data_IF_358091243925
#
_entry.id   IF_358091243925
#
_cell.length_a   1.000
_cell.length_b   1.000
_cell.length_c   1.000
_cell.angle_alpha   90.00
_cell.angle_beta   90.00
_cell.angle_gamma   90.00
#
_symmetry.space_group_name_H-M   'P 1'
#
loop_
_entity.id
_entity.type
_entity.pdbx_description
1 polymer ?
#
# COMPACT_ATOMS: atom_id res chain seq x y z
N UNK A 1 -54.26 35.53 -15.26
CA UNK A 1 -53.32 35.03 -14.16
C UNK A 1 -52.26 34.31 -14.82
N UNK A 2 -51.20 34.84 -14.95
CA UNK A 2 -50.49 34.23 -16.03
C UNK A 2 -49.43 34.22 -14.90
N UNK A 3 -48.90 32.65 -14.26
CA UNK A 3 -47.71 31.89 -13.96
C UNK A 3 -46.58 32.15 -14.65
N UNK A 4 -45.56 33.02 -14.40
CA UNK A 4 -44.55 32.78 -15.31
C UNK A 4 -43.38 32.06 -14.14
N UNK A 5 -43.34 30.97 -14.99
CA UNK A 5 -42.42 29.83 -15.02
C UNK A 5 -41.31 30.69 -15.12
N UNK A 6 -40.68 31.07 -13.98
CA UNK A 6 -39.09 31.46 -13.71
C UNK A 6 -38.44 29.92 -14.50
N UNK A 7 -38.05 30.34 -15.63
CA UNK A 7 -36.90 29.04 -15.84
C UNK A 7 -35.81 29.80 -14.84
N UNK A 8 -35.50 28.39 -14.06
CA UNK A 8 -34.02 29.02 -13.57
C UNK A 8 -32.73 28.29 -14.16
N UNK A 9 -32.19 29.21 -14.87
CA UNK A 9 -31.06 29.19 -15.60
C UNK A 9 -29.99 28.15 -14.82
N UNK A 10 -29.24 27.28 -14.88
CA UNK A 10 -28.44 26.26 -14.11
C UNK A 10 -27.32 27.58 -14.49
N UNK A 11 -26.88 27.45 -12.52
CA UNK A 11 -25.73 28.20 -12.54
C UNK A 11 -25.01 27.88 -12.91
N UNK A 12 -24.22 28.34 -13.89
CA UNK A 12 -22.65 27.47 -14.48
C UNK A 12 -21.49 28.42 -13.93
N UNK A 13 -21.00 27.36 -13.16
CA UNK A 13 -19.90 27.40 -12.08
C UNK A 13 -18.54 27.34 -13.01
N UNK A 14 -18.20 28.39 -13.24
CA UNK A 14 -16.53 28.83 -13.99
C UNK A 14 -15.64 28.00 -13.20
N UNK A 15 -14.88 26.50 -13.94
CA UNK A 15 -13.17 26.87 -13.46
C UNK A 15 -12.22 27.65 -12.90
N UNK A 16 -11.60 27.78 -12.06
CA UNK A 16 -10.89 28.85 -11.42
C UNK A 16 -9.27 27.72 -11.03
N UNK A 17 -8.18 28.46 -11.19
CA UNK A 17 -7.08 27.92 -10.80
C UNK A 17 -7.31 27.05 -9.67
N UNK A 18 -7.53 27.39 -8.62
CA UNK A 18 -7.72 26.97 -7.28
C UNK A 18 -8.37 25.40 -7.41
N UNK A 19 -9.29 25.14 -8.11
CA UNK A 19 -9.57 24.02 -8.03
C UNK A 19 -8.77 23.09 -9.14
N UNK A 20 -8.51 23.82 -10.20
CA UNK A 20 -7.68 23.16 -11.05
C UNK A 20 -6.60 22.07 -9.76
N UNK A 21 -5.92 23.09 -9.04
CA UNK A 21 -4.56 22.93 -8.21
C UNK A 21 -4.84 21.99 -7.17
N UNK A 22 -6.44 22.32 -6.97
CA UNK A 22 -6.64 20.95 -5.14
C UNK A 22 -6.42 19.47 -6.59
N UNK A 23 -7.69 19.40 -7.09
CA UNK A 23 -7.46 18.45 -8.28
C UNK A 23 -6.20 17.66 -8.84
N UNK A 24 -5.19 18.45 -8.99
CA UNK A 24 -3.84 18.05 -9.04
C UNK A 24 -3.17 17.51 -7.71
N UNK A 25 -3.10 17.99 -7.18
CA UNK A 25 -2.71 17.67 -5.66
C UNK A 25 -3.59 16.51 -5.52
N UNK A 26 -4.46 16.02 -5.75
CA UNK A 26 -5.24 14.80 -5.45
C UNK A 26 -4.73 13.85 -6.65
N UNK A 27 -4.54 13.93 -7.35
CA UNK A 27 -4.17 13.21 -8.56
C UNK A 27 -2.75 12.87 -8.20
N UNK A 28 -1.69 13.86 -7.72
CA UNK A 28 -0.34 13.42 -7.45
C UNK A 28 -0.75 12.26 -6.13
N UNK A 29 -1.29 12.81 -5.21
CA UNK A 29 -1.47 11.83 -3.87
C UNK A 29 -2.08 10.40 -4.36
N UNK A 30 -2.52 10.89 -4.55
CA UNK A 30 -3.55 9.38 -6.03
C UNK A 30 -2.29 8.34 -6.56
N UNK A 31 -1.23 8.97 -7.25
CA UNK A 31 -0.33 8.56 -7.75
C UNK A 31 0.77 8.01 -6.88
N UNK A 32 0.93 8.35 -6.22
CA UNK A 32 1.73 8.05 -4.75
C UNK A 32 1.01 6.99 -4.03
N UNK A 33 0.29 7.25 -4.13
CA UNK A 33 -0.90 5.97 -3.15
C UNK A 33 -0.77 4.57 -4.23
N UNK A 34 -1.01 4.77 -6.04
CA UNK A 34 -0.49 3.88 -6.34
C UNK A 34 0.83 3.17 -6.23
N UNK A 35 1.62 4.27 -6.28
CA UNK A 35 3.08 3.30 -5.85
C UNK A 35 3.23 2.40 -4.71
N UNK A 36 2.51 2.88 -3.67
CA UNK A 36 2.76 2.77 -2.23
C UNK A 36 2.05 1.00 -2.45
N UNK A 37 0.88 1.03 -3.08
CA UNK A 37 0.07 0.06 -2.90
C UNK A 37 0.92 -1.06 -3.67
N UNK A 38 1.16 -1.22 -5.14
CA UNK A 38 2.07 -1.73 -6.27
C UNK A 38 3.17 -2.34 -5.19
N UNK A 39 4.36 -0.69 -4.50
CA UNK A 39 5.32 -2.20 -3.72
C UNK A 39 4.70 -2.95 -2.92
N UNK A 40 3.96 -2.64 -1.86
CA UNK A 40 3.18 -3.33 -1.18
C UNK A 40 2.71 -4.86 -1.49
N UNK A 41 2.07 -4.38 -2.51
CA UNK A 41 1.33 -6.21 -3.46
C UNK A 41 2.69 -6.78 -3.54
N UNK A 42 3.98 -6.25 -4.10
CA UNK A 42 5.10 -7.06 -4.56
C UNK A 42 5.86 -7.79 -3.06
N UNK A 43 5.85 -6.97 -2.00
CA UNK A 43 6.51 -7.61 -0.87
C UNK A 43 5.38 -8.77 -0.16
N UNK A 44 4.15 -8.42 -0.12
CA UNK A 44 3.07 -9.34 -0.30
C UNK A 44 3.21 -10.84 -0.68
N UNK A 45 3.38 -10.48 -1.84
CA UNK A 45 3.49 -11.69 -3.10
C UNK A 45 4.64 -12.52 -2.56
N UNK A 46 6.25 -11.83 -2.61
CA UNK A 46 7.39 -12.46 -2.55
C UNK A 46 7.17 -13.06 -0.95
N UNK A 47 6.08 -12.73 0.06
CA UNK A 47 6.18 -13.06 0.94
C UNK A 47 5.70 -14.61 1.32
N UNK A 48 4.09 -14.37 0.33
CA UNK A 48 3.34 -15.49 -0.05
C UNK A 48 4.26 -16.73 -0.82
N UNK A 49 5.14 -16.54 -2.14
CA UNK A 49 6.18 -17.57 -2.69
C UNK A 49 7.11 -17.87 -1.48
N UNK A 50 7.78 -17.08 -0.73
CA UNK A 50 8.65 -17.55 0.22
C UNK A 50 8.39 -19.17 0.80
N UNK A 51 6.99 -18.39 1.36
CA UNK A 51 6.38 -19.33 2.36
C UNK A 51 5.70 -20.82 1.72
N UNK A 52 4.85 -20.57 0.73
CA UNK A 52 4.35 -21.16 -0.14
C UNK A 52 5.08 -22.74 -0.78
N UNK A 53 6.26 -22.61 -1.81
CA UNK A 53 7.14 -23.11 -2.83
C UNK A 53 7.71 -24.00 -1.47
N UNK A 54 8.68 -24.10 -0.50
CA UNK A 54 8.84 -24.62 0.42
C UNK A 54 7.80 -25.82 0.61
N UNK A 55 6.49 -25.61 0.75
CA UNK A 55 5.80 -26.18 1.46
C UNK A 55 4.75 -27.43 0.48
N UNK A 56 4.65 -26.47 -0.78
CA UNK A 56 4.69 -27.40 -1.61
C UNK A 56 5.26 -28.82 -2.37
N UNK A 57 6.59 -28.38 -2.32
CA UNK A 57 7.99 -29.19 -2.24
C UNK A 57 8.05 -29.95 -0.85
N UNK A 58 8.04 -29.95 -0.26
CA UNK A 58 7.77 -30.92 0.95
C UNK A 58 6.85 -31.62 0.93
N UNK A 59 5.40 -31.23 0.68
CA UNK A 59 4.57 -31.90 0.09
C UNK A 59 4.51 -32.75 -0.67
N UNK A 60 5.32 -32.36 -2.00
CA UNK A 60 5.10 -33.46 -2.83
C UNK A 60 6.28 -34.66 -2.45
N UNK A 61 7.30 -34.10 -2.36
CA UNK A 61 8.18 -35.20 -1.54
C UNK A 61 7.68 -35.89 -0.24
N UNK A 62 7.10 -35.69 0.25
CA UNK A 62 6.14 -36.63 1.64
C UNK A 62 5.29 -37.19 0.63
N UNK A 63 4.42 -36.72 0.06
CA UNK A 63 3.53 -37.68 -0.26
C UNK A 63 4.04 -38.83 -1.34
N UNK A 64 4.20 -39.05 -1.87
CA UNK A 64 5.27 -39.91 -3.14
C UNK A 64 6.06 -40.89 -2.18
N UNK A 65 7.21 -40.33 -1.52
CA UNK A 65 7.88 -41.14 -0.55
C UNK A 65 7.60 -41.27 0.77
N UNK A 66 6.50 -41.03 1.02
CA UNK A 66 5.94 -41.99 2.41
C UNK A 66 4.98 -42.90 2.28
N UNK A 67 3.85 -43.23 0.80
CA UNK A 67 3.23 -44.39 0.05
C UNK A 67 4.53 -45.20 -0.06
N UNK A 68 5.86 -44.87 -0.92
CA UNK A 68 6.65 -45.69 -0.89
C UNK A 68 7.25 -46.93 0.14
N UNK A 69 7.40 -46.10 1.22
CA UNK A 69 7.86 -46.39 2.46
C UNK A 69 7.17 -47.03 3.80
N UNK A 70 5.79 -46.99 3.12
CA UNK A 70 4.87 -47.39 3.96
C UNK A 70 4.29 -49.03 3.13
N UNK A 71 4.56 -49.16 1.94
CA UNK A 71 4.38 -50.38 1.41
C UNK A 71 5.47 -50.96 0.98
N UNK A 72 6.56 -51.31 1.73
CA UNK A 72 7.20 -52.14 1.48
C UNK A 72 6.72 -53.67 0.43
N UNK A 73 6.95 -54.04 -0.74
CA UNK A 73 6.43 -54.77 -0.85
C UNK A 73 7.22 -55.96 -0.99
N UNK A 74 7.06 -57.15 0.05
CA UNK A 74 7.23 -58.50 0.36
C UNK A 74 8.45 -58.39 0.34
N UNK A 75 8.52 -59.00 1.95
CA UNK A 75 8.86 -60.14 2.56
C UNK A 75 8.94 -60.56 3.89
N UNK A 76 8.38 -61.29 4.81
CA UNK A 76 8.89 -61.45 5.58
C UNK A 76 10.34 -61.68 6.49
N UNK A 77 11.38 -61.63 5.37
CA UNK A 77 13.10 -61.60 5.60
C UNK A 77 13.58 -60.43 5.34
N UNK A 78 13.31 -59.27 5.86
CA UNK A 78 14.20 -57.77 6.17
C UNK A 78 15.04 -58.34 7.09
N UNK A 79 16.45 -58.11 6.67
CA UNK A 79 17.49 -58.42 7.51
C UNK A 79 17.04 -56.86 8.85
N UNK A 80 17.79 -57.21 9.72
CA UNK A 80 17.75 -56.19 10.65
C UNK A 80 18.79 -54.40 10.23
N UNK A 81 19.40 -54.85 9.90
CA UNK A 81 19.76 -53.51 9.01
C UNK A 81 18.67 -52.70 8.12
N UNK A 82 18.45 -53.47 7.32
CA UNK A 82 17.64 -52.86 6.10
C UNK A 82 16.42 -52.35 7.52
N UNK A 83 15.79 -52.89 8.23
CA UNK A 83 14.74 -52.49 9.23
C UNK A 83 15.09 -50.97 9.87
N UNK A 84 16.42 -50.94 10.73
CA UNK A 84 16.49 -50.01 10.68
C UNK A 84 16.90 -48.32 9.71
N UNK A 85 17.31 -49.14 9.01
CA UNK A 85 17.63 -47.90 7.68
C UNK A 85 15.98 -47.04 7.25
N UNK A 86 14.96 -48.08 7.30
CA UNK A 86 13.76 -48.31 6.89
C UNK A 86 13.20 -47.23 8.46
N UNK A 87 13.12 -47.48 9.70
CA UNK A 87 12.30 -46.66 10.30
C UNK A 87 13.57 -45.43 10.46
N UNK A 88 14.50 -45.27 10.12
CA UNK A 88 15.09 -43.98 9.98
C UNK A 88 14.58 -43.21 8.59
N UNK A 89 14.70 -43.62 7.90
CA UNK A 89 13.83 -42.71 6.71
C UNK A 89 12.09 -42.43 6.94
N UNK A 90 11.51 -43.30 8.00
CA UNK A 90 10.13 -43.13 8.35
C UNK A 90 10.42 -42.10 9.42
N UNK A 91 10.82 -42.17 9.93
CA UNK A 91 11.16 -40.32 10.95
C UNK A 91 11.52 -39.31 10.46
N UNK A 92 12.39 -39.40 9.36
CA UNK A 92 12.58 -38.34 8.71
C UNK A 92 11.54 -37.49 7.35
N UNK A 93 10.68 -38.38 6.91
CA UNK A 93 9.13 -37.88 6.35
C UNK A 93 8.61 -37.75 7.40
N UNK A 94 8.06 -38.37 8.63
CA UNK A 94 7.17 -37.75 9.78
C UNK A 94 7.47 -36.32 10.10
N UNK A 95 8.75 -35.75 10.37
CA UNK A 95 9.75 -34.55 10.75
C UNK A 95 9.71 -33.62 9.19
N UNK A 96 8.96 -34.12 7.98
CA UNK A 96 8.90 -33.00 7.32
C UNK A 96 7.83 -32.73 6.91
N UNK A 97 6.95 -33.87 7.51
CA UNK A 97 5.42 -33.31 7.38
C UNK A 97 4.83 -32.66 8.35
N UNK A 98 5.89 -32.92 9.38
CA UNK A 98 5.36 -31.72 10.89
C UNK A 98 6.30 -30.70 10.11
N UNK A 99 7.08 -30.38 9.47
CA UNK A 99 7.40 -28.99 8.84
C UNK A 99 6.46 -28.48 8.03
N UNK A 100 6.38 -29.06 7.20
CA UNK A 100 5.54 -29.07 5.82
C UNK A 100 4.01 -28.16 6.65
N UNK A 101 3.43 -29.19 7.77
CA UNK A 101 2.29 -28.58 8.27
C UNK A 101 2.45 -27.03 8.76
N UNK A 102 3.71 -26.92 9.70
CA UNK A 102 3.72 -25.61 10.24
C UNK A 102 3.88 -24.49 9.17
N UNK A 103 4.58 -24.95 8.17
CA UNK A 103 4.92 -23.82 6.90
C UNK A 103 3.64 -23.20 6.68
N UNK A 104 2.97 -24.37 5.79
CA UNK A 104 1.66 -24.43 5.57
C UNK A 104 0.10 -23.34 6.28
N UNK A 105 0.61 -23.34 7.98
CA UNK A 105 -0.30 -22.97 8.85
C UNK A 105 0.47 -21.40 8.96
N UNK A 106 1.47 -20.65 9.19
CA UNK A 106 2.01 -19.84 8.86
C UNK A 106 1.76 -18.92 7.92
N UNK A 107 1.83 -19.96 6.48
CA UNK A 107 1.03 -18.82 5.35
C UNK A 107 -0.18 -18.69 5.24
N UNK A 108 -0.98 -19.21 5.64
CA UNK A 108 -2.45 -19.28 6.20
C UNK A 108 -2.75 -18.34 7.02
N UNK A 109 -2.09 -17.97 8.05
CA UNK A 109 -1.99 -17.12 9.22
C UNK A 109 -1.44 -15.52 8.69
N UNK A 110 -0.33 -15.36 7.68
CA UNK A 110 -0.26 -14.89 7.32
C UNK A 110 -1.20 -13.53 6.37
N UNK A 111 -2.15 -14.73 5.80
CA UNK A 111 -3.06 -13.71 4.69
C UNK A 111 -1.97 -13.49 3.49
N UNK A 112 -0.81 -13.66 3.25
CA UNK A 112 -0.52 -12.14 2.40
C UNK A 112 -0.81 -12.74 0.78
N UNK A 113 -1.52 -13.86 0.55
CA UNK A 113 -2.37 -13.72 -1.13
C UNK A 113 -2.91 -12.85 -0.79
N UNK A 114 -3.95 -12.79 -0.08
CA UNK A 114 -5.16 -11.91 0.32
C UNK A 114 -4.63 -10.28 0.11
N UNK A 115 -3.69 -9.76 1.24
CA UNK A 115 -3.14 -8.82 1.32
C UNK A 115 -2.60 -8.19 -0.01
N UNK A 116 -2.06 -9.32 -0.75
CA UNK A 116 -1.59 -8.86 -2.09
C UNK A 116 -2.46 -8.35 -3.42
N UNK A 117 -3.13 -9.51 -3.57
CA UNK A 117 -4.52 -9.24 -4.48
C UNK A 117 -5.16 -8.10 -3.80
N UNK A 118 -5.51 -7.86 -2.49
CA UNK A 118 -6.23 -6.12 -2.35
C UNK A 118 -5.62 -5.08 -2.51
N UNK A 119 -4.25 -4.94 -2.29
CA UNK A 119 -3.31 -4.18 -2.94
C UNK A 119 -3.40 -4.01 -4.03
N UNK A 120 -3.41 -5.11 -4.84
CA UNK A 120 -3.21 -5.03 -6.34
C UNK A 120 -4.46 -4.46 -6.69
N UNK A 121 -5.98 -4.59 -6.26
CA UNK A 121 -7.12 -4.05 -6.43
C UNK A 121 -6.94 -2.58 -6.44
N UNK A 122 -6.41 -2.02 -5.09
CA UNK A 122 -6.10 -0.71 -4.74
C UNK A 122 -5.56 0.00 -5.94
N UNK A 123 -4.22 -0.58 -6.49
CA UNK A 123 -3.28 -0.37 -7.28
C UNK A 123 -4.52 0.43 -8.65
N UNK A 124 -4.94 -0.56 -8.88
CA UNK A 124 -5.86 -0.06 -9.91
C UNK A 124 -6.83 0.64 -10.26
N UNK A 125 -7.78 0.70 -8.40
CA UNK A 125 -8.72 1.92 -8.44
C UNK A 125 -7.63 3.86 -8.36
N UNK A 126 -6.64 3.40 -7.40
CA UNK A 126 -6.05 5.04 -7.72
C UNK A 126 -5.47 5.35 -9.28
N UNK A 127 -5.29 4.18 -10.06
CA UNK A 127 -4.64 4.85 -11.46
C UNK A 127 -5.91 4.99 -11.92
N UNK A 128 -7.02 4.41 -11.90
CA UNK A 128 -8.33 5.01 -12.62
C UNK A 128 -8.96 6.54 -12.06
N UNK A 129 -9.33 6.91 -10.58
CA UNK A 129 -9.08 7.58 -10.01
C UNK A 129 -8.00 9.32 -10.39
N UNK A 130 -6.64 8.81 -10.83
CA UNK A 130 -5.85 9.55 -11.46
C UNK A 130 -6.01 9.89 -12.96
N UNK A 131 -6.41 8.79 -13.90
CA UNK A 131 -6.85 8.93 -15.27
C UNK A 131 -7.86 9.87 -15.42
N UNK A 132 -8.94 9.49 -14.71
CA UNK A 132 -10.10 10.47 -15.03
C UNK A 132 -9.96 12.26 -14.02
N UNK A 133 -9.01 12.40 -13.58
CA UNK A 133 -8.78 13.86 -13.00
C UNK A 133 -8.21 13.96 -13.99
N UNK A 134 -7.03 13.34 -14.52
CA UNK A 134 -6.04 13.83 -15.51
C UNK A 134 -6.81 14.21 -17.37
N UNK A 135 -8.02 13.24 -17.47
CA UNK A 135 -8.20 13.53 -18.51
C UNK A 135 -9.58 14.48 -18.79
N UNK A 136 -10.07 14.93 -17.47
CA UNK A 136 -11.11 16.29 -17.23
C UNK A 136 -10.20 17.40 -17.53
N UNK A 137 -9.02 17.35 -16.71
CA UNK A 137 -8.07 18.77 -16.82
C UNK A 137 -7.17 18.89 -17.96
N UNK A 138 -7.05 17.95 -19.31
CA UNK A 138 -7.06 17.52 -20.07
C UNK A 138 -8.16 17.91 -21.26
N UNK A 139 -8.83 18.59 -20.97
CA UNK A 139 -10.25 19.13 -21.80
C UNK A 139 -10.39 20.73 -21.86
N UNK A 140 -10.77 21.07 -22.56
CA UNK A 140 -11.04 22.25 -23.38
C UNK A 140 -12.05 22.64 -22.23
N UNK A 141 -11.82 23.89 -21.30
CA UNK A 141 -12.82 24.28 -20.00
C UNK A 141 -14.42 24.57 -20.59
N UNK A 142 -14.43 24.54 -21.73
CA UNK A 142 -16.16 24.50 -22.73
C UNK A 142 -16.51 23.21 -22.23
N UNK A 143 -15.93 22.28 -22.30
CA UNK A 143 -16.17 20.25 -22.56
C UNK A 143 -16.00 19.88 -21.60
N UNK A 144 -15.66 20.99 -20.43
CA UNK A 144 -16.02 20.21 -19.17
C UNK A 144 -17.08 20.18 -18.42
N UNK A 145 -16.96 18.78 -17.19
CA UNK A 145 -18.27 18.98 -16.60
C UNK A 145 -18.42 20.13 -15.91
N UNK A 146 -19.67 19.97 -14.94
CA UNK A 146 -19.25 21.38 -14.26
C UNK A 146 -18.46 20.98 -13.20
N UNK A 147 -17.62 22.15 -12.81
CA UNK A 147 -16.89 21.73 -11.70
C UNK A 147 -16.54 21.89 -10.04
N UNK A 148 -18.21 22.12 -9.99
CA UNK A 148 -18.70 21.72 -8.36
C UNK A 148 -19.22 20.17 -8.51
N UNK A 149 -19.96 19.71 -9.43
CA UNK A 149 -20.63 18.54 -9.46
C UNK A 149 -18.85 17.46 -9.59
N UNK A 150 -18.24 17.88 -10.75
CA UNK A 150 -17.07 16.96 -10.69
C UNK A 150 -15.98 17.07 -9.50
N UNK A 151 -15.48 18.05 -8.39
CA UNK A 151 -14.94 18.45 -7.52
C UNK A 151 -15.42 17.55 -6.32
N UNK A 152 -17.23 17.76 -6.12
CA UNK A 152 -17.43 16.81 -5.29
C UNK A 152 -17.25 15.03 -5.52
N UNK A 153 -17.55 14.67 -6.43
CA UNK A 153 -17.78 13.42 -7.06
C UNK A 153 -16.28 12.85 -6.69
N UNK A 154 -15.32 13.81 -7.19
CA UNK A 154 -13.86 13.29 -7.35
C UNK A 154 -13.30 12.81 -5.32
N UNK A 155 -14.02 14.23 -4.69
CA UNK A 155 -13.68 13.89 -3.36
C UNK A 155 -13.91 12.88 -2.59
N UNK A 156 -15.62 11.98 -3.32
CA UNK A 156 -16.07 11.10 -2.62
C UNK A 156 -15.46 9.99 -2.98
N UNK A 157 -15.08 9.89 -4.38
CA UNK A 157 -14.32 8.97 -4.55
C UNK A 157 -12.77 8.83 -3.73
N UNK A 158 -12.32 9.90 -3.82
CA UNK A 158 -10.91 9.74 -3.01
C UNK A 158 -10.69 9.54 -1.78
N UNK A 159 -12.50 10.16 -1.16
CA UNK A 159 -12.48 9.79 0.61
C UNK A 159 -12.38 7.80 0.54
N UNK A 160 -13.59 7.42 -0.58
CA UNK A 160 -14.21 5.99 -0.49
C UNK A 160 -12.43 5.05 -0.67
N UNK A 161 -11.57 5.65 -1.40
CA UNK A 161 -10.38 5.26 -1.82
C UNK A 161 -9.28 4.86 -0.48
N UNK A 162 -9.77 5.95 0.11
CA UNK A 162 -8.94 5.63 1.73
C UNK A 162 -9.60 4.63 2.72
N UNK A 163 -10.96 4.88 2.44
CA UNK A 163 -11.69 3.83 3.53
C UNK A 163 -11.27 2.56 2.54
N UNK A 164 -11.69 2.26 1.79
CA UNK A 164 -11.31 0.76 1.45
C UNK A 164 -10.00 0.04 1.26
N UNK A 165 -9.43 1.27 1.76
CA UNK A 165 -7.50 0.49 1.45
C UNK A 165 -7.04 -0.30 2.28
N UNK A 166 -6.57 -1.75 2.35
CA UNK A 166 -5.30 -2.29 3.30
C UNK A 166 -4.55 -1.21 3.67
N UNK A 167 -3.80 -1.45 5.03
CA UNK A 167 -2.88 -0.89 5.51
C UNK A 167 -1.52 -1.32 4.89
N UNK A 168 -0.97 -0.06 4.49
CA UNK A 168 0.43 0.41 3.62
C UNK A 168 1.50 -0.23 4.80
N UNK A 169 2.23 -1.29 4.60
CA UNK A 169 2.96 -1.71 5.25
C UNK A 169 4.35 -0.37 5.34
N UNK A 170 5.11 -0.35 6.78
CA UNK A 170 5.83 0.41 7.04
C UNK A 170 7.01 0.57 5.60
N UNK A 171 7.39 -0.72 5.76
CA UNK A 171 9.04 -1.06 4.52
C UNK A 171 8.16 -0.22 3.19
N UNK A 172 6.84 -0.29 2.64
CA UNK A 172 6.73 0.47 1.58
C UNK A 172 6.94 2.34 1.60
N UNK A 173 6.19 2.69 2.71
CA UNK A 173 6.23 4.07 3.48
C UNK A 173 7.93 4.22 3.43
N UNK A 174 8.75 3.64 4.35
CA UNK A 174 10.52 3.93 4.03
C UNK A 174 10.76 3.88 2.42
N UNK A 175 10.39 3.18 1.42
CA UNK A 175 11.01 2.93 0.01
C UNK A 175 10.58 3.85 -0.53
N UNK A 176 9.18 4.36 -0.40
CA UNK A 176 8.55 5.52 -1.17
C UNK A 176 9.35 6.81 -0.60
N UNK A 177 9.52 7.01 0.53
CA UNK A 177 10.14 8.62 1.30
C UNK A 177 11.88 8.33 0.27
N UNK A 178 12.40 7.38 0.25
CA UNK A 178 13.92 7.08 -0.36
C UNK A 178 13.72 7.13 -1.88
N UNK A 179 12.92 6.42 -2.34
CA UNK A 179 12.25 7.22 -3.90
C UNK A 179 12.56 8.44 -4.10
N UNK A 180 11.48 9.29 -3.67
CA UNK A 180 11.05 10.28 -3.82
C UNK A 180 11.10 11.16 -2.78
N UNK A 181 12.35 11.75 -2.10
CA UNK A 181 12.68 12.60 -0.96
C UNK A 181 12.15 14.28 -1.42
N UNK A 182 12.01 14.55 -2.40
CA UNK A 182 11.51 16.24 -2.80
C UNK A 182 10.07 16.28 -3.20
N UNK A 183 9.56 15.23 -3.22
CA UNK A 183 7.94 14.77 -3.79
C UNK A 183 7.48 16.12 -2.92
N UNK A 184 6.89 16.99 -3.60
CA UNK A 184 6.24 18.18 -2.72
C UNK A 184 4.32 17.59 -2.32
N UNK A 185 3.71 16.94 -2.83
CA UNK A 185 2.50 16.43 -2.53
C UNK A 185 2.49 14.64 -2.14
N UNK A 186 3.62 14.84 -1.53
CA UNK A 186 3.09 13.22 -1.13
C UNK A 186 2.16 12.53 -0.68
N UNK A 187 2.05 11.07 -0.79
CA UNK A 187 0.59 10.23 0.55
C UNK A 187 0.88 11.37 1.98
N UNK A 188 -0.39 11.18 2.36
CA UNK A 188 -0.78 11.32 4.07
C UNK A 188 0.42 10.34 4.83
N UNK A 189 0.11 9.59 4.68
CA UNK A 189 0.97 8.39 5.23
C UNK A 189 2.41 8.57 5.45
N UNK A 190 2.90 9.28 4.16
CA UNK A 190 4.25 9.34 3.91
C UNK A 190 4.63 10.78 4.45
N UNK A 191 3.68 11.62 5.15
CA UNK A 191 3.96 13.03 5.65
C UNK A 191 3.94 12.96 7.00
N UNK A 192 3.66 12.26 7.67
CA UNK A 192 2.91 12.57 8.87
C UNK A 192 2.34 13.54 9.35
N UNK A 193 2.26 13.95 10.46
CA UNK A 193 1.22 15.28 10.43
C UNK A 193 1.67 16.77 10.19
N UNK A 194 0.27 16.87 8.62
CA UNK A 194 0.24 18.10 7.89
C UNK A 194 -0.78 19.03 8.74
N UNK A 195 0.13 20.69 8.78
CA UNK A 195 -1.00 21.56 9.36
C UNK A 195 -2.03 21.97 8.13
N UNK A 196 -2.92 22.33 8.21
CA UNK A 196 -3.81 22.65 6.87
C UNK A 196 -3.95 24.25 7.52
N UNK A 197 -3.63 25.19 6.52
CA UNK A 197 -3.35 27.18 6.74
C UNK A 197 -4.49 27.06 5.57
N UNK A 198 -5.55 28.06 5.86
CA UNK A 198 -5.65 28.43 4.66
C UNK A 198 -5.28 29.98 4.28
N UNK A 199 -5.50 29.98 3.36
CA UNK A 199 -5.18 31.40 2.72
C UNK A 199 -4.73 32.46 3.11
N UNK A 200 -5.83 32.92 4.14
CA UNK A 200 -5.78 34.10 5.16
C UNK A 200 -5.03 33.93 6.11
N UNK A 201 -4.75 32.83 6.74
CA UNK A 201 -4.02 32.48 7.60
C UNK A 201 -2.31 32.76 7.27
N UNK A 202 -2.30 32.48 6.07
CA UNK A 202 -0.49 32.04 5.56
C UNK A 202 -0.49 33.70 5.31
N UNK A 203 -1.32 34.18 4.79
CA UNK A 203 -1.26 35.92 4.87
C UNK A 203 -1.17 36.75 6.35
N UNK A 204 -1.43 36.21 6.94
CA UNK A 204 -1.42 37.49 8.14
C UNK A 204 -0.01 36.41 8.87
N UNK A 205 0.30 35.81 9.35
CA UNK A 205 1.50 34.74 9.38
C UNK A 205 2.74 35.24 8.91
N UNK A 206 2.48 36.19 7.23
CA UNK A 206 4.26 36.62 6.71
C UNK A 206 4.05 38.24 7.05
N UNK A 207 3.12 38.82 7.68
CA UNK A 207 2.89 39.77 7.60
C UNK A 207 3.41 40.25 9.40
N UNK A 208 3.12 39.10 10.36
CA UNK A 208 3.28 39.50 11.54
C UNK A 208 4.44 37.96 11.98
N UNK A 209 5.92 38.79 11.96
CA UNK A 209 6.77 37.69 12.72
C UNK A 209 6.55 36.80 13.97
N UNK A 210 5.74 36.27 13.99
CA UNK A 210 5.56 35.45 14.89
C UNK A 210 5.87 34.64 15.62
N UNK A 211 6.02 33.99 16.72
CA UNK A 211 6.81 32.45 17.83
C UNK A 211 6.75 31.80 17.39
N UNK A 212 5.75 31.39 16.41
CA UNK A 212 5.44 30.15 16.32
C UNK A 212 6.06 29.42 15.00
N UNK A 213 6.64 30.37 14.12
CA UNK A 213 7.56 29.90 13.29
C UNK A 213 8.99 29.77 13.83
N UNK A 214 9.62 29.96 15.31
CA UNK A 214 10.61 30.20 15.52
C UNK A 214 10.52 28.46 16.02
N UNK A 215 9.40 28.31 16.67
CA UNK A 215 9.46 26.78 17.13
C UNK A 215 9.39 25.70 16.39
N UNK A 216 9.01 26.14 14.86
CA UNK A 216 8.87 25.27 14.14
C UNK A 216 10.01 24.63 14.05
N UNK A 217 10.80 25.93 12.83
CA UNK A 217 12.25 25.72 12.96
C UNK A 217 13.53 25.46 14.10
N UNK A 218 13.00 25.39 15.34
CA UNK A 218 13.73 25.07 16.73
C UNK A 218 13.38 23.12 16.73
N UNK A 219 12.36 22.76 16.72
CA UNK A 219 11.64 21.52 16.47
C UNK A 219 12.69 20.91 14.96
N UNK A 220 12.94 21.32 14.44
CA UNK A 220 13.63 21.03 12.28
C UNK A 220 15.10 21.03 13.46
N UNK A 221 15.16 21.91 13.87
CA UNK A 221 17.03 21.69 14.36
C UNK A 221 17.41 20.74 15.44
N UNK A 222 16.58 20.97 16.22
CA UNK A 222 16.33 19.15 17.22
C UNK A 222 16.65 18.38 16.82
N UNK A 223 15.95 17.68 15.60
CA UNK A 223 15.84 16.52 14.73
C UNK A 223 17.05 16.41 13.76
N UNK A 224 17.47 17.57 13.22
CA UNK A 224 18.90 17.63 12.55
C UNK A 224 19.99 17.56 13.35
N UNK A 225 20.11 17.77 14.84
CA UNK A 225 21.25 17.13 15.64
C UNK A 225 21.16 16.21 16.14
N UNK A 226 19.85 15.21 16.46
CA UNK A 226 19.78 14.16 16.88
C UNK A 226 20.58 13.47 16.07
N UNK A 227 20.33 13.15 14.60
CA UNK A 227 20.53 12.50 13.32
C UNK A 227 21.74 12.95 13.16
N UNK A 228 22.48 14.10 13.22
CA UNK A 228 24.04 13.56 13.20
C UNK A 228 24.41 13.32 14.31
N UNK A 229 23.95 12.62 16.02
CA UNK A 229 25.13 12.59 16.67
C UNK A 229 24.68 10.91 16.76
N UNK A 230 23.73 10.46 16.72
CA UNK A 230 23.33 8.86 15.96
C UNK A 230 24.58 8.40 14.94
N UNK A 231 24.86 8.82 13.94
CA UNK A 231 25.82 8.94 12.99
C UNK A 231 27.16 9.15 13.09
N UNK A 232 27.58 9.45 14.36
CA UNK A 232 28.82 9.58 15.21
C UNK A 232 29.20 8.28 16.12
N UNK A 233 28.64 7.36 16.62
CA UNK A 233 29.08 6.32 17.64
C UNK A 233 29.19 5.10 16.99
N UNK A 234 28.99 5.20 15.05
CA UNK A 234 29.50 3.98 14.13
C UNK A 234 30.53 4.45 13.95
N UNK A 235 31.87 4.24 14.77
CA UNK A 235 33.26 4.38 13.98
C UNK A 235 33.88 3.51 15.31
#
# INVERSE_FOLDING_TARGET
MGQEDIDAQPVQHFWCEKQEQLLVRWAEKAAGYRWLHNHARLYYKKQHDYLSYPSIVIASITGVGGFAVLNPSGSDDVDPDTKTKIIVVQYFFAFLNVLGGILTSISKFSQSANLAEAHSAMCVQYSKFYRNVDMELSLDVQHREDVVEFVQKARQEYDRLLDDAPDIPAISIKAFNIEFPEKENKPDVCNGLSIIMSDDAASTISSTANPVSRWVTSVRKLNFRRKSQDNSIEV
#
